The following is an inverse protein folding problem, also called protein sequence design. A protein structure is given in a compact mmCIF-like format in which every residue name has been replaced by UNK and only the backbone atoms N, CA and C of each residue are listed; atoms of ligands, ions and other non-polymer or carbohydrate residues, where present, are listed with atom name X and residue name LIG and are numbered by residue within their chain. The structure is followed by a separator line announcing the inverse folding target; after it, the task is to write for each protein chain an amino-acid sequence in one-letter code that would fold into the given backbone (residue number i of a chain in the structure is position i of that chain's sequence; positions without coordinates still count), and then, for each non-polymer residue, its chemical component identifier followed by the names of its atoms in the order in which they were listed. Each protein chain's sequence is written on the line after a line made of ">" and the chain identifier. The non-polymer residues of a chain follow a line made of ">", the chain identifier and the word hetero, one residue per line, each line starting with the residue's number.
data_IF_496754167799
#
_entry.id   IF_496754167799
#
_cell.length_a   1.000
_cell.length_b   1.000
_cell.length_c   1.000
_cell.angle_alpha   90.00
_cell.angle_beta   90.00
_cell.angle_gamma   90.00
#
_symmetry.space_group_name_H-M   'P 1'
#
loop_
_entity.id
_entity.type
_entity.pdbx_description
1 polymer ?
#
# COMPACT_ATOMS: atom_id res chain seq x y z
N UNK A 1 7.78 -5.09 -12.40
CA UNK A 1 6.71 -3.95 -11.50
C UNK A 1 6.12 -5.53 -11.04
N UNK A 2 6.24 -4.98 -9.28
CA UNK A 2 5.79 -6.33 -8.76
C UNK A 2 4.14 -5.99 -7.85
N UNK A 3 3.07 -6.70 -8.15
CA UNK A 3 1.67 -6.78 -7.64
C UNK A 3 1.54 -7.28 -6.55
N UNK A 4 0.76 -6.61 -5.58
CA UNK A 4 -0.09 -7.21 -4.17
C UNK A 4 -1.18 -7.00 -4.20
N UNK A 5 -2.06 -7.79 -3.85
CA UNK A 5 -3.51 -7.48 -3.57
C UNK A 5 -3.97 -8.38 -1.99
N UNK A 6 -4.31 -7.31 -1.39
CA UNK A 6 -4.50 -7.68 0.25
C UNK A 6 -6.36 -7.64 0.47
N UNK A 7 -6.52 -9.23 0.51
CA UNK A 7 -8.10 -9.80 0.63
C UNK A 7 -8.60 -9.71 1.98
N UNK A 8 -9.48 -9.40 2.77
CA UNK A 8 -10.12 -9.75 3.64
C UNK A 8 -11.84 -9.62 3.96
N UNK A 9 -12.60 -9.64 4.56
CA UNK A 9 -13.87 -10.37 4.69
C UNK A 9 -14.77 -8.92 3.43
N UNK A 10 -14.89 -7.54 4.39
CA UNK A 10 -15.11 -6.34 3.87
C UNK A 10 -14.40 -5.50 3.54
N UNK A 11 -13.26 -5.68 2.98
CA UNK A 11 -12.54 -4.45 2.48
C UNK A 11 -12.66 -2.83 3.00
N UNK A 12 -13.18 -3.13 4.24
CA UNK A 12 -12.88 -1.39 5.59
C UNK A 12 -11.67 -1.36 6.03
N UNK A 13 -11.64 -2.65 6.68
CA UNK A 13 -10.59 -2.35 8.29
C UNK A 13 -9.11 -2.48 7.77
N UNK A 14 -9.28 -3.74 7.91
CA UNK A 14 -8.16 -4.67 7.82
C UNK A 14 -7.41 -4.56 6.22
N UNK A 15 -8.40 -5.06 5.15
CA UNK A 15 -7.47 -4.86 3.84
C UNK A 15 -6.85 -3.23 3.35
N UNK A 16 -7.39 -2.56 3.80
CA UNK A 16 -7.07 -1.35 2.91
C UNK A 16 -6.03 -0.60 4.15
N UNK A 17 -6.09 -1.07 5.62
CA UNK A 17 -5.01 -0.77 6.24
C UNK A 17 -3.62 -1.74 6.01
N UNK A 18 -4.17 -2.76 5.38
CA UNK A 18 -2.83 -3.04 4.69
C UNK A 18 -1.62 -2.40 3.47
N UNK A 19 -3.14 -2.04 3.13
CA UNK A 19 -2.37 -1.21 1.54
C UNK A 19 -1.84 0.06 1.82
N UNK A 20 -2.27 0.50 2.59
CA UNK A 20 -1.56 1.77 3.07
C UNK A 20 -0.37 2.06 4.00
N UNK A 21 -0.58 0.88 4.72
CA UNK A 21 0.72 0.23 5.52
C UNK A 21 1.82 -0.28 4.84
N UNK A 22 1.45 -0.95 3.44
CA UNK A 22 2.56 -1.05 3.04
C UNK A 22 3.50 -0.47 1.65
N UNK A 23 1.95 0.69 1.38
CA UNK A 23 2.72 1.92 0.21
C UNK A 23 3.45 2.84 1.09
N UNK A 24 2.97 2.53 2.44
CA UNK A 24 3.75 3.55 3.22
C UNK A 24 5.40 3.05 3.43
N UNK A 25 5.64 1.36 3.90
CA UNK A 25 6.67 0.78 4.14
C UNK A 25 7.75 1.30 2.29
N UNK A 26 6.93 1.00 1.61
CA UNK A 26 7.51 1.16 0.16
C UNK A 26 8.32 2.27 0.08
N UNK A 27 7.31 3.49 0.34
CA UNK A 27 7.97 4.87 0.22
C UNK A 27 8.81 5.09 1.23
N UNK A 28 8.94 4.45 2.30
CA UNK A 28 10.28 4.81 3.45
C UNK A 28 11.16 3.57 2.59
N UNK A 29 10.98 3.08 1.96
CA UNK A 29 12.26 1.70 1.37
C UNK A 29 12.63 2.76 0.26
N UNK A 30 12.44 3.63 -0.16
CA UNK A 30 13.16 4.34 -1.30
C UNK A 30 12.49 3.60 -2.84
N UNK A 31 11.79 2.78 -2.49
CA UNK A 31 10.61 1.87 -3.39
C UNK A 31 9.94 2.95 -4.16
N UNK A 32 9.06 2.69 -5.28
CA UNK A 32 7.89 3.27 -5.64
C UNK A 32 6.80 2.60 -6.14
N UNK A 33 5.54 2.92 -5.42
CA UNK A 33 4.79 2.88 -5.58
C UNK A 33 3.85 3.20 -7.20
N UNK A 34 3.16 2.33 -7.96
CA UNK A 34 2.60 2.76 -9.03
C UNK A 34 1.67 4.59 -9.02
N UNK A 35 1.89 5.14 -10.16
CA UNK A 35 1.28 5.85 -9.91
C UNK A 35 1.73 7.45 -8.96
N UNK A 36 2.66 7.17 -8.05
CA UNK A 36 3.29 8.45 -7.32
C UNK A 36 4.06 8.95 -8.30
N UNK A 37 3.91 10.91 -7.72
CA UNK A 37 5.01 11.34 -8.29
C UNK A 37 6.80 11.21 -7.17
N UNK A 38 7.68 10.98 -7.50
CA UNK A 38 8.78 11.25 -6.93
C UNK A 38 9.64 11.63 -5.90
N UNK A 39 8.34 12.95 -5.56
CA UNK A 39 8.90 13.71 -4.81
C UNK A 39 9.01 13.32 -2.87
N UNK A 40 8.44 12.07 -2.51
CA UNK A 40 8.88 11.30 -1.16
C UNK A 40 9.80 10.43 -0.73
N UNK A 41 10.84 10.41 -1.94
CA UNK A 41 11.75 9.01 -1.69
C UNK A 41 12.81 9.55 -1.04
N UNK A 42 12.89 10.88 -0.07
CA UNK A 42 14.43 11.51 0.35
C UNK A 42 14.37 11.63 1.95
N UNK A 43 14.37 10.50 2.44
CA UNK A 43 14.42 10.57 4.10
C UNK A 43 15.41 9.45 4.55
N UNK A 44 16.80 10.20 4.67
CA UNK A 44 18.18 9.35 5.41
C UNK A 44 17.87 8.63 6.62
N UNK A 45 16.82 9.50 7.47
CA UNK A 45 16.46 8.65 8.95
C UNK A 45 16.51 7.18 8.64
N UNK A 46 16.13 6.24 7.90
CA UNK A 46 15.45 5.18 7.55
C UNK A 46 16.60 3.58 7.57
N UNK A 47 17.82 4.63 7.10
CA UNK A 47 19.27 3.66 6.85
C UNK A 47 19.71 3.58 8.57
N UNK A 48 19.45 4.03 9.95
CA UNK A 48 19.30 3.89 11.01
C UNK A 48 18.73 2.55 11.28
N UNK A 49 17.41 2.74 11.38
CA UNK A 49 16.20 2.10 11.90
C UNK A 49 16.59 0.13 10.85
N UNK A 50 17.09 0.18 10.02
CA UNK A 50 17.24 -1.19 8.85
C UNK A 50 18.64 -1.02 8.25
N UNK A 51 19.33 -1.69 9.04
CA UNK A 51 21.10 -1.77 9.05
C UNK A 51 21.18 -2.37 7.49
N UNK A 52 21.02 -3.67 7.02
CA UNK A 52 21.21 -4.73 6.36
C UNK A 52 20.66 -4.32 4.98
N UNK A 53 19.70 -2.92 5.10
CA UNK A 53 19.47 -2.56 3.66
C UNK A 53 20.35 -2.61 2.67
N UNK A 54 20.14 -2.59 1.50
CA UNK A 54 20.94 -2.84 -0.04
C UNK A 54 20.84 -1.23 -0.20
N UNK A 55 22.11 -0.52 -0.71
CA UNK A 55 22.40 0.77 -0.59
C UNK A 55 21.04 0.82 -1.58
N UNK A 56 20.61 2.33 -1.87
CA UNK A 56 19.53 2.66 -2.55
C UNK A 56 20.59 2.69 -4.10
N UNK A 57 20.20 2.50 -5.37
CA UNK A 57 20.61 2.88 -6.58
C UNK A 57 21.01 4.24 -6.95
N UNK A 58 21.36 5.17 -7.32
CA UNK A 58 21.79 6.00 -6.96
C UNK A 58 21.04 6.92 -8.40
N UNK A 59 20.71 5.90 -9.32
CA UNK A 59 19.70 5.87 -10.72
C UNK A 59 18.53 5.57 -10.45
N UNK A 60 17.74 6.34 -10.50
CA UNK A 60 16.11 6.43 -10.24
C UNK A 60 15.31 5.74 -11.34
N UNK A 61 15.74 5.77 -12.44
CA UNK A 61 15.06 4.79 -13.78
C UNK A 61 15.53 2.84 -12.93
N UNK A 62 16.13 2.93 -12.32
CA UNK A 62 15.99 1.12 -11.87
C UNK A 62 15.40 0.85 -10.54
N UNK A 63 14.32 1.94 -9.87
CA UNK A 63 14.07 1.87 -8.93
C UNK A 63 12.54 0.61 -9.14
N UNK A 64 12.41 -0.61 -8.38
CA UNK A 64 11.21 -1.32 -8.45
C UNK A 64 10.43 -0.53 -8.42
N UNK A 65 9.23 -0.90 -8.63
CA UNK A 65 7.98 0.28 -8.88
C UNK A 65 7.08 -1.02 -8.81
N UNK A 66 5.63 -1.01 -7.25
CA UNK A 66 4.53 -1.71 -6.57
C UNK A 66 3.55 -1.22 -7.14
N UNK A 67 2.39 -2.35 -7.63
CA UNK A 67 0.65 -2.17 -7.55
C UNK A 67 0.71 -2.55 -6.19
N UNK A 68 0.39 -2.30 -5.29
CA UNK A 68 -0.79 -2.16 -4.50
C UNK A 68 -2.03 -2.15 -3.74
N UNK A 69 -3.21 -2.85 -3.67
CA UNK A 69 -4.35 -2.46 -3.92
C UNK A 69 -5.33 -3.26 -2.33
N UNK A 70 -6.31 -3.45 -2.60
CA UNK A 70 -7.15 -4.26 -1.61
C UNK A 70 -8.39 -4.71 -1.83
N UNK A 71 -9.25 -5.58 -1.58
CA UNK A 71 -10.75 -5.97 -1.53
C UNK A 71 -11.15 -6.89 -0.76
N UNK A 72 -12.24 -6.95 -0.78
CA UNK A 72 -13.42 -7.71 -0.11
C UNK A 72 -13.71 -9.51 -0.57
N UNK A 73 -13.81 -10.34 -0.08
CA UNK A 73 -14.90 -11.72 -0.01
C UNK A 73 -16.13 -11.36 -0.38
N UNK A 74 -16.76 -10.49 0.60
CA UNK A 74 -18.26 -9.88 0.32
C UNK A 74 -18.28 -9.17 -0.33
N UNK A 75 -19.56 -8.63 -0.13
CA UNK A 75 -20.32 -7.69 -0.71
C UNK A 75 -21.12 -6.29 -0.05
N UNK A 76 -20.86 -6.69 1.19
CA UNK A 76 -21.45 -6.38 2.95
C UNK A 76 -21.25 -4.72 2.73
N UNK A 77 -20.37 -4.50 2.03
CA UNK A 77 -19.85 -2.81 2.38
C UNK A 77 -19.23 -2.51 0.92
N UNK A 78 -19.75 -2.57 -0.24
CA UNK A 78 -19.53 -2.24 -1.11
C UNK A 78 -19.80 -1.04 -1.58
N UNK A 79 -18.66 -0.21 -2.06
CA UNK A 79 -18.54 1.27 -2.01
C UNK A 79 -18.37 2.01 -0.85
N UNK A 80 -18.45 1.43 0.13
CA UNK A 80 -18.26 2.39 1.44
C UNK A 80 -16.44 2.95 1.63
N UNK A 81 -16.09 3.66 2.13
CA UNK A 81 -15.00 4.03 2.53
C UNK A 81 -13.74 3.15 3.59
N UNK A 82 -12.71 3.29 3.66
CA UNK A 82 -12.33 3.08 5.16
C UNK A 82 -13.16 3.02 6.42
N UNK A 83 -13.15 2.00 7.04
CA UNK A 83 -13.72 2.18 8.63
C UNK A 83 -13.66 3.02 9.27
N UNK A 84 -14.15 4.40 10.14
CA UNK A 84 -13.38 5.27 11.02
C UNK A 84 -12.51 4.83 12.15
N UNK A 85 -12.49 3.99 12.88
CA UNK A 85 -12.01 3.70 13.71
C UNK A 85 -10.24 3.63 13.07
N UNK A 86 -10.33 2.83 11.92
CA UNK A 86 -9.14 2.45 11.12
C UNK A 86 -8.32 3.55 10.68
N UNK A 87 -9.25 4.60 10.41
CA UNK A 87 -8.72 5.82 9.59
C UNK A 87 -7.95 6.43 11.04
N UNK A 88 -8.37 6.53 11.70
CA UNK A 88 -8.23 7.19 13.40
C UNK A 88 -6.78 6.43 13.18
N UNK A 89 -6.54 5.35 13.28
CA UNK A 89 -5.14 4.53 13.45
C UNK A 89 -4.24 4.84 12.39
N UNK A 90 -4.47 4.87 11.25
CA UNK A 90 -3.66 5.24 10.24
C UNK A 90 -3.43 6.80 10.57
N UNK A 91 -3.96 7.57 11.08
CA UNK A 91 -3.67 9.26 11.14
C UNK A 91 -2.90 9.29 12.36
N UNK A 92 -2.99 8.20 13.54
CA UNK A 92 -2.44 8.60 14.63
C UNK A 92 -0.82 7.55 14.28
N UNK A 93 -0.53 7.04 13.47
CA UNK A 93 0.83 6.88 13.21
C UNK A 93 1.52 7.77 11.83
N UNK A 94 0.76 8.53 11.51
CA UNK A 94 1.24 9.23 10.42
C UNK A 94 1.46 8.49 9.13
N UNK A 95 0.24 7.39 8.74
CA UNK A 95 0.36 6.77 7.26
C UNK A 95 -0.58 7.64 6.65
N UNK A 96 0.06 7.91 5.54
CA UNK A 96 -1.12 8.68 4.27
C UNK A 96 -1.77 7.26 4.00
N UNK A 97 -3.03 7.98 3.40
CA UNK A 97 -4.32 7.43 2.55
C UNK A 97 -4.92 8.32 1.98
N UNK A 98 -5.71 7.65 0.84
CA UNK A 98 -6.62 8.16 0.34
C UNK A 98 -8.15 7.74 0.55
N UNK A 99 -9.07 8.24 -0.43
CA UNK A 99 -10.38 8.14 -0.68
C UNK A 99 -10.17 6.38 -0.90
N UNK A 100 -10.78 5.51 -0.22
CA UNK A 100 -11.12 4.38 -0.32
C UNK A 100 -12.64 3.66 -0.43
N UNK A 101 -12.67 2.55 -1.60
CA UNK A 101 -13.96 2.24 -1.90
C UNK A 101 -14.08 1.38 -2.10
N UNK A 102 -14.92 0.29 -0.67
CA UNK A 102 -14.66 -1.24 -1.11
C UNK A 102 -15.37 -1.76 -2.05
N UNK A 103 -14.82 -2.74 -2.64
CA UNK A 103 -15.01 -3.98 -3.21
C UNK A 103 -15.05 -5.52 -3.35
N UNK A 104 -15.86 -6.22 -3.70
CA UNK A 104 -15.24 -7.62 -3.80
C UNK A 104 -14.37 -8.21 -4.84
N UNK A 105 -13.31 -8.87 -4.81
CA UNK A 105 -12.32 -9.07 -5.47
C UNK A 105 -13.20 -9.91 -6.55
N UNK A 106 -12.58 -9.89 -7.73
CA UNK A 106 -12.95 -11.05 -9.22
C UNK A 106 -12.17 -11.68 -9.31
N UNK A 107 -12.21 -13.09 -9.79
CA UNK A 107 -11.23 -14.13 -10.36
C UNK A 107 -10.39 -13.20 -11.65
N UNK A 108 -10.24 -12.25 -12.33
CA UNK A 108 -9.97 -12.06 -13.63
C UNK A 108 -9.11 -10.58 -12.55
N UNK A 109 -9.84 -10.01 -11.63
CA UNK A 109 -8.99 -9.25 -10.67
C UNK A 109 -7.62 -9.86 -9.97
N UNK A 110 -8.18 -11.28 -9.38
CA UNK A 110 -7.06 -11.35 -8.27
C UNK A 110 -5.48 -12.13 -9.27
N UNK A 111 -6.24 -12.76 -10.83
CA UNK A 111 -5.20 -12.80 -12.00
C UNK A 111 -4.66 -11.97 -12.11
N UNK A 112 -4.43 -10.73 -11.95
CA UNK A 112 -3.60 -9.80 -12.19
C UNK A 112 -2.26 -9.29 -11.11
N UNK A 113 -2.27 -10.02 -9.93
CA UNK A 113 -1.38 -9.65 -8.67
C UNK A 113 -0.30 -10.89 -8.59
N UNK A 114 0.60 -10.64 -8.48
CA UNK A 114 1.73 -11.71 -8.46
C UNK A 114 1.38 -12.25 -6.88
N UNK A 115 0.60 -12.00 -5.54
CA UNK A 115 0.57 -12.37 -4.68
C UNK A 115 -0.83 -11.64 -4.08
#
# INVERSE_FOLDING_TARGET
>A
MKSVLFICHGNICRSPMAEFIFKDMIRKSGLRVEGESLRHAQRPELQAEWPDRPGLSERTDDLEVFRVDSAAVSYEEEGNDIYPPAKRTLNAHGIPFERHGAHRVMDSEASEYDV
#
